data_IF_257011232285
#
_entry.id   IF_257011232285
#
_cell.length_a   1.000
_cell.length_b   1.000
_cell.length_c   1.000
_cell.angle_alpha   90.00
_cell.angle_beta   90.00
_cell.angle_gamma   90.00
#
_symmetry.space_group_name_H-M   'P 1'
#
loop_
_entity.id
_entity.type
_entity.pdbx_description
1 polymer ?
#
# COMPACT_ATOMS: atom_id res chain seq x y z
N UNK A 1 1.12 -18.83 -9.36
CA UNK A 1 0.88 -18.60 -8.18
C UNK A 1 1.84 -18.09 -6.99
N UNK A 2 1.70 -17.59 -6.12
CA UNK A 2 2.77 -16.69 -5.54
C UNK A 2 1.94 -16.94 -3.64
N UNK A 3 3.30 -17.17 -2.72
CA UNK A 3 2.34 -16.82 -1.18
C UNK A 3 3.97 -16.87 -0.56
N UNK A 4 3.53 -15.54 0.34
CA UNK A 4 4.40 -15.02 1.49
C UNK A 4 4.36 -16.11 2.13
N UNK A 5 5.45 -16.42 3.36
CA UNK A 5 5.02 -16.90 4.80
C UNK A 5 5.94 -16.37 6.29
N UNK A 6 5.42 -16.43 7.07
CA UNK A 6 5.83 -15.53 8.36
C UNK A 6 7.13 -15.78 8.58
N UNK A 7 7.94 -16.38 8.30
CA UNK A 7 9.60 -16.69 8.25
C UNK A 7 10.12 -16.31 7.26
N UNK A 8 9.66 -15.86 6.53
CA UNK A 8 10.00 -14.66 5.11
C UNK A 8 10.50 -15.63 3.97
N UNK A 9 10.28 -16.73 3.92
CA UNK A 9 9.85 -17.31 2.33
C UNK A 9 9.24 -17.33 1.68
N UNK A 10 8.94 -17.50 0.57
CA UNK A 10 8.32 -17.29 -0.27
C UNK A 10 7.92 -18.05 -1.45
N UNK A 11 6.65 -18.74 -1.68
CA UNK A 11 6.55 -20.17 -2.34
C UNK A 11 5.75 -19.87 -3.76
N UNK A 12 6.25 -20.14 -5.00
CA UNK A 12 5.83 -20.04 -6.38
C UNK A 12 5.26 -21.75 -6.38
N UNK A 13 3.89 -21.78 -6.52
CA UNK A 13 3.71 -22.89 -7.02
C UNK A 13 2.66 -22.93 -8.49
N UNK A 14 2.96 -23.62 -8.92
CA UNK A 14 3.37 -24.52 -10.78
C UNK A 14 2.32 -25.01 -11.03
N UNK A 15 2.04 -25.33 -12.71
CA UNK A 15 1.38 -26.61 -13.47
C UNK A 15 0.17 -27.18 -12.86
N UNK A 16 -0.56 -26.16 -11.78
CA UNK A 16 -1.88 -26.49 -11.49
C UNK A 16 -2.97 -27.44 -12.36
N UNK A 17 -2.48 -27.13 -13.86
CA UNK A 17 -3.57 -27.84 -14.95
C UNK A 17 -2.57 -29.04 -15.57
N UNK A 18 -1.49 -29.45 -15.72
CA UNK A 18 -1.29 -30.36 -15.85
C UNK A 18 -0.54 -31.30 -14.80
N UNK A 19 -1.24 -31.36 -13.64
CA UNK A 19 -0.79 -32.10 -12.58
C UNK A 19 -1.74 -32.13 -11.77
N UNK A 20 -1.87 -33.20 -10.52
CA UNK A 20 -2.99 -33.68 -9.99
C UNK A 20 -2.19 -32.94 -8.29
N UNK A 21 -0.80 -32.74 -8.19
CA UNK A 21 -0.16 -32.09 -7.34
C UNK A 21 0.45 -30.98 -7.88
N UNK A 22 -0.12 -29.39 -7.45
CA UNK A 22 1.25 -28.55 -7.55
C UNK A 22 2.54 -28.73 -7.53
N UNK A 23 3.34 -28.59 -8.37
CA UNK A 23 4.72 -28.00 -7.96
C UNK A 23 5.03 -26.53 -7.44
N UNK A 24 6.19 -26.61 -6.43
CA UNK A 24 6.75 -25.92 -5.77
C UNK A 24 8.04 -25.53 -5.50
N UNK A 25 8.43 -24.20 -5.67
CA UNK A 25 9.46 -23.91 -5.57
C UNK A 25 9.55 -22.67 -4.41
N UNK A 26 10.44 -22.89 -4.32
CA UNK A 26 11.06 -22.09 -2.65
C UNK A 26 11.76 -21.23 -2.62
N UNK A 27 11.71 -20.22 -2.55
CA UNK A 27 13.22 -18.68 -1.98
C UNK A 27 12.60 -18.09 -0.90
N UNK A 28 13.75 -17.87 -0.29
CA UNK A 28 14.31 -17.42 0.84
C UNK A 28 15.00 -16.13 1.09
N UNK A 29 14.53 -15.22 1.10
CA UNK A 29 15.61 -13.61 1.29
C UNK A 29 14.99 -12.86 2.31
N UNK A 30 13.71 -13.19 2.57
CA UNK A 30 13.22 -12.04 3.69
C UNK A 30 13.86 -12.38 5.09
N UNK A 31 14.01 -11.74 5.74
CA UNK A 31 14.28 -12.06 7.40
C UNK A 31 13.44 -12.05 8.00
N UNK A 32 12.98 -11.05 7.27
CA UNK A 32 10.80 -11.12 8.75
C UNK A 32 9.95 -11.45 7.86
N UNK A 33 8.43 -11.63 8.37
CA UNK A 33 7.31 -11.95 7.53
C UNK A 33 7.37 -11.40 5.94
N UNK A 34 6.78 -12.03 5.31
CA UNK A 34 6.24 -11.60 4.21
C UNK A 34 5.35 -11.01 3.71
N UNK A 35 4.99 -10.41 3.59
CA UNK A 35 3.47 -9.28 3.62
C UNK A 35 3.03 -9.36 2.57
N UNK A 36 3.58 -9.43 1.57
CA UNK A 36 2.77 -9.59 0.33
C UNK A 36 3.81 -9.51 -1.14
N UNK A 37 3.33 -10.19 -1.51
CA UNK A 37 3.66 -10.95 -3.37
C UNK A 37 3.11 -10.29 -4.38
N UNK A 38 3.87 -10.00 -5.33
CA UNK A 38 2.93 -9.89 -6.81
C UNK A 38 4.18 -9.94 -7.70
N UNK A 39 3.40 -10.59 -8.65
CA UNK A 39 3.77 -10.64 -10.49
C UNK A 39 3.96 -9.48 -11.09
N UNK A 40 4.82 -9.17 -12.08
CA UNK A 40 4.88 -8.57 -13.12
C UNK A 40 3.44 -8.92 -14.06
N UNK A 41 3.45 -7.69 -15.04
CA UNK A 41 2.11 -8.42 -15.94
C UNK A 41 2.98 -9.08 -16.75
N UNK A 42 3.98 -9.21 -17.30
CA UNK A 42 4.85 -10.81 -18.23
C UNK A 42 5.12 -12.15 -17.25
N UNK A 43 4.76 -12.41 -15.96
CA UNK A 43 5.29 -13.17 -15.27
C UNK A 43 6.66 -13.20 -14.95
N UNK A 44 7.79 -12.75 -15.53
CA UNK A 44 9.07 -12.53 -15.71
C UNK A 44 9.57 -12.83 -14.46
N UNK A 45 9.00 -11.95 -12.94
CA UNK A 45 9.38 -10.96 -12.16
C UNK A 45 8.43 -11.10 -10.59
N UNK A 46 8.31 -11.49 -9.83
CA UNK A 46 7.90 -11.76 -8.33
C UNK A 46 8.39 -10.21 -7.82
N UNK A 47 8.05 -9.38 -7.34
CA UNK A 47 8.52 -8.47 -6.35
C UNK A 47 7.56 -9.00 -4.80
N UNK A 48 8.30 -8.56 -4.04
CA UNK A 48 7.71 -8.84 -2.34
C UNK A 48 7.78 -8.05 -1.60
N UNK A 49 7.34 -7.67 -0.43
CA UNK A 49 7.49 -6.62 0.96
C UNK A 49 7.32 -7.41 2.04
N UNK A 50 8.62 -7.44 2.92
CA UNK A 50 8.73 -7.55 4.26
C UNK A 50 8.44 -6.89 5.55
N UNK A 51 8.57 -7.43 6.43
CA UNK A 51 8.80 -6.28 7.68
C UNK A 51 10.21 -5.94 8.13
N UNK A 52 10.79 -6.32 7.33
CA UNK A 52 12.02 -5.90 7.48
C UNK A 52 12.51 -4.28 7.34
N UNK A 53 11.66 -3.22 7.38
CA UNK A 53 11.82 -2.09 7.58
C UNK A 53 10.99 -0.83 8.39
N UNK A 54 10.28 -2.26 9.31
CA UNK A 54 9.36 -1.72 10.53
C UNK A 54 10.20 -1.73 11.70
N UNK A 55 10.55 -0.33 11.60
CA UNK A 55 11.40 -0.34 13.59
C UNK A 55 10.15 -0.03 14.64
N UNK A 56 9.20 -0.63 14.99
CA UNK A 56 8.37 -0.22 15.69
C UNK A 56 7.18 -1.20 16.25
N UNK A 57 7.45 -1.61 17.87
CA UNK A 57 6.75 -2.97 18.45
C UNK A 57 5.37 -2.82 18.43
N UNK A 58 4.78 -4.27 18.43
CA UNK A 58 3.55 -4.53 18.63
C UNK A 58 2.39 -4.03 17.66
N UNK A 59 1.48 -5.04 17.11
CA UNK A 59 0.53 -4.72 16.16
C UNK A 59 0.29 -3.83 15.35
N UNK A 60 1.13 -3.41 14.70
CA UNK A 60 1.77 -3.05 13.22
C UNK A 60 0.78 -3.71 12.46
N UNK A 61 -0.53 -4.26 12.01
CA UNK A 61 -1.04 -5.07 11.16
C UNK A 61 -0.56 -4.22 9.81
N UNK A 62 0.44 -3.82 9.36
CA UNK A 62 0.72 -3.01 8.20
C UNK A 62 0.13 -3.63 7.15
N UNK A 63 -0.47 -2.88 6.32
CA UNK A 63 -1.39 -3.58 5.15
C UNK A 63 0.26 -3.38 3.85
N UNK A 64 0.82 -4.36 3.89
CA UNK A 64 1.83 -4.35 2.55
C UNK A 64 0.84 -4.90 1.40
N UNK A 65 1.05 -3.33 0.59
CA UNK A 65 0.37 -3.88 -0.67
C UNK A 65 1.26 -3.46 -1.76
N UNK A 66 1.56 -4.45 -2.67
CA UNK A 66 2.28 -4.04 -3.92
C UNK A 66 1.09 -4.12 -5.04
N UNK A 67 0.92 -3.15 -5.31
CA UNK A 67 0.36 -3.04 -6.76
C UNK A 67 0.88 -2.30 -8.27
N UNK A 68 0.20 -3.32 -9.04
CA UNK A 68 0.92 -2.96 -10.40
C UNK A 68 0.06 -2.19 -10.87
N UNK A 69 0.91 -1.27 -11.58
CA UNK A 69 0.42 -0.01 -12.60
C UNK A 69 0.45 -0.08 -13.97
N UNK A 70 -0.51 -0.68 -14.69
CA UNK A 70 -0.27 -1.62 -16.28
C UNK A 70 0.11 -0.80 -17.26
N UNK A 71 -0.26 0.91 -16.93
CA UNK A 71 0.17 1.92 -17.97
C UNK A 71 1.49 2.56 -17.77
N UNK A 72 2.60 2.41 -16.48
CA UNK A 72 3.49 2.83 -16.10
C UNK A 72 4.78 1.16 -15.89
N UNK A 73 4.15 0.40 -16.08
CA UNK A 73 4.35 -1.23 -15.68
C UNK A 73 5.46 -0.83 -14.40
N UNK A 74 5.16 0.33 -13.83
CA UNK A 74 5.74 0.18 -12.22
C UNK A 74 4.29 -0.43 -10.99
N UNK A 75 5.24 -0.11 -9.72
CA UNK A 75 4.80 -1.31 -8.78
C UNK A 75 4.47 -0.05 -7.77
N UNK A 76 3.62 0.73 -7.58
CA UNK A 76 3.00 1.25 -6.05
C UNK A 76 3.58 0.41 -5.17
N UNK A 77 4.34 1.05 -4.10
CA UNK A 77 4.77 0.95 -2.95
C UNK A 77 4.56 1.64 -1.66
N UNK A 78 4.22 1.43 -0.38
CA UNK A 78 3.99 2.33 0.45
C UNK A 78 5.73 2.29 0.74
N UNK A 79 5.81 4.40 0.95
CA UNK A 79 6.66 4.84 1.55
C UNK A 79 7.03 5.19 2.56
N UNK A 80 6.93 6.60 3.25
CA UNK A 80 7.14 7.15 4.10
C UNK A 80 5.65 7.38 4.66
N UNK A 81 5.29 7.42 6.20
CA UNK A 81 4.43 7.79 6.61
C UNK A 81 2.95 8.70 5.57
N UNK A 82 2.25 8.43 5.06
CA UNK A 82 1.18 9.00 4.30
C UNK A 82 1.61 9.15 2.78
N UNK A 83 2.52 8.59 2.36
CA UNK A 83 2.75 8.68 0.89
C UNK A 83 3.10 7.31 0.52
N UNK A 84 2.61 7.36 -1.11
CA UNK A 84 2.63 6.01 -2.14
C UNK A 84 3.88 6.67 -2.66
N UNK A 85 4.97 5.48 -3.08
CA UNK A 85 5.59 5.31 -4.19
C UNK A 85 5.38 4.41 -5.38
N UNK A 86 5.32 4.83 -6.53
CA UNK A 86 6.18 4.47 -7.65
C UNK A 86 6.75 4.47 -8.21
N UNK A 87 7.45 3.23 -8.20
CA UNK A 87 8.51 2.93 -8.83
C UNK A 87 8.65 1.77 -9.79
N UNK A 88 9.62 1.96 -11.04
CA UNK A 88 10.10 0.78 -12.09
C UNK A 88 11.48 0.51 -11.50
N UNK A 89 11.15 -1.06 -11.19
CA UNK A 89 12.19 -1.88 -10.94
C UNK A 89 12.86 -2.39 -11.70
N UNK A 90 12.39 -2.38 -13.63
CA UNK A 90 13.22 -2.09 -14.58
C UNK A 90 14.22 -1.82 -14.62
N UNK A 91 14.15 -0.19 -14.38
CA UNK A 91 15.05 0.67 -14.61
C UNK A 91 15.58 1.06 -13.47
N UNK A 92 15.35 0.37 -11.64
CA UNK A 92 15.45 0.78 -10.97
C UNK A 92 15.68 2.20 -10.15
N UNK A 93 14.48 3.02 -10.69
CA UNK A 93 14.36 4.02 -10.07
C UNK A 93 12.64 4.59 -9.65
N UNK A 94 12.92 5.50 -9.23
CA UNK A 94 11.44 6.01 -9.14
C UNK A 94 10.74 6.70 -10.22
N UNK A 95 9.27 6.58 -9.74
CA UNK A 95 8.71 6.96 -11.49
C UNK A 95 7.95 8.43 -10.73
N UNK A 96 7.50 8.10 -9.70
CA UNK A 96 7.06 9.59 -8.68
C UNK A 96 6.57 9.16 -7.23
N UNK A 97 6.39 9.95 -6.41
CA UNK A 97 5.84 9.95 -4.98
C UNK A 97 4.65 10.67 -4.71
N UNK A 98 3.94 9.91 -4.15
CA UNK A 98 2.49 10.73 -4.26
C UNK A 98 2.51 10.83 -2.59
N UNK A 99 1.77 12.04 -1.96
CA UNK A 99 1.35 12.53 -0.67
C UNK A 99 0.14 12.15 -0.82
N UNK A 100 -0.30 11.38 -0.45
CA UNK A 100 -1.89 10.61 -0.06
C UNK A 100 -2.60 11.59 0.87
N UNK A 101 -1.54 11.41 2.37
CA UNK A 101 -2.17 12.02 2.98
C UNK A 101 -2.64 13.72 3.30
N UNK A 102 -2.18 14.39 2.45
CA UNK A 102 -2.13 16.13 2.03
C UNK A 102 -1.57 16.70 3.41
N UNK A 103 -1.52 16.20 4.55
CA UNK A 103 -1.13 16.76 5.74
C UNK A 103 0.21 16.28 6.41
N UNK A 104 0.60 17.75 6.41
CA UNK A 104 1.89 18.08 7.08
C UNK A 104 2.49 16.79 8.09
N UNK A 105 3.36 16.78 7.68
CA UNK A 105 4.57 15.55 8.30
C UNK A 105 4.85 16.12 9.74
N UNK A 106 3.81 16.14 10.68
CA UNK A 106 4.20 17.00 12.00
C UNK A 106 5.08 16.35 12.96
N UNK A 107 6.06 17.07 13.26
CA UNK A 107 7.40 16.66 14.21
C UNK A 107 6.76 16.93 15.55
N UNK A 108 7.14 16.09 16.71
CA UNK A 108 6.66 16.23 17.61
C UNK A 108 6.79 17.05 18.69
N UNK A 109 6.09 18.34 18.30
CA UNK A 109 5.72 19.43 18.86
C UNK A 109 4.93 19.62 20.45
N UNK A 110 5.39 19.10 21.62
CA UNK A 110 4.77 19.53 23.14
C UNK A 110 3.93 18.45 23.37
N UNK A 111 5.15 16.99 23.86
CA UNK A 111 4.87 15.83 24.32
C UNK A 111 3.55 15.17 24.19
N UNK A 112 2.54 15.35 22.88
CA UNK A 112 1.47 14.67 22.27
C UNK A 112 2.16 14.16 20.98
N UNK A 113 1.71 12.68 21.19
CA UNK A 113 2.30 12.11 20.15
C UNK A 113 1.42 12.12 19.67
N UNK A 114 1.41 13.00 18.40
CA UNK A 114 0.29 12.92 16.76
C UNK A 114 0.76 11.75 16.01
N UNK A 115 -0.01 10.85 15.63
CA UNK A 115 0.47 9.67 14.51
C UNK A 115 0.55 10.64 13.40
N UNK A 116 1.20 10.11 12.82
CA UNK A 116 1.21 10.51 11.39
C UNK A 116 -0.34 9.48 10.01
N UNK A 117 -0.62 10.05 8.78
CA UNK A 117 -1.42 9.47 8.40
C UNK A 117 -0.62 8.08 8.03
N UNK A 118 -1.31 6.83 8.21
CA UNK A 118 -0.47 5.86 7.22
C UNK A 118 -1.61 5.04 6.30
N UNK A 119 -1.28 5.05 4.77
CA UNK A 119 -1.57 4.38 3.70
C UNK A 119 -2.08 2.98 4.09
N UNK A 120 -3.25 2.29 4.49
CA UNK A 120 -3.30 1.06 4.80
C UNK A 120 -3.76 0.13 3.41
N UNK A 121 -4.26 0.89 2.24
CA UNK A 121 -5.02 0.30 1.14
C UNK A 121 -5.03 0.76 -0.36
N UNK A 122 -3.97 0.00 -1.50
CA UNK A 122 -4.19 0.51 -2.51
C UNK A 122 -5.02 -0.10 -3.05
N UNK A 123 -5.64 0.48 -4.42
CA UNK A 123 -6.29 -0.91 -5.34
C UNK A 123 -6.19 0.28 -6.84
N UNK A 124 -5.64 -0.42 -7.82
CA UNK A 124 -5.92 0.73 -9.37
C UNK A 124 -6.91 -0.25 -9.89
N UNK A 125 -7.65 0.42 -10.94
CA UNK A 125 -8.81 -0.07 -11.74
C UNK A 125 -7.83 -0.64 -12.66
N UNK A 126 -8.00 -1.52 -14.02
CA UNK A 126 -7.89 -2.46 -14.33
C UNK A 126 -7.08 -1.52 -15.85
N UNK A 127 -7.18 -0.49 -16.36
CA UNK A 127 -6.97 0.68 -17.15
C UNK A 127 -5.83 1.78 -16.20
N UNK A 128 -5.93 1.72 -14.87
CA UNK A 128 -5.26 2.46 -14.03
C UNK A 128 -5.19 3.67 -14.26
N UNK A 129 -6.64 4.22 -14.91
CA UNK A 129 -7.11 5.75 -14.87
C UNK A 129 -7.70 5.91 -13.51
N UNK A 130 -7.86 5.36 -13.10
CA UNK A 130 -8.10 5.01 -11.27
C UNK A 130 -6.96 4.61 -10.40
N UNK A 131 -7.49 5.11 -9.25
CA UNK A 131 -6.40 5.01 -8.00
C UNK A 131 -7.63 4.87 -6.59
N UNK A 132 -7.85 3.83 -5.59
CA UNK A 132 -8.39 4.32 -4.69
C UNK A 132 -7.35 3.81 -3.28
N UNK A 133 -6.86 4.78 -2.73
CA UNK A 133 -6.26 4.40 -1.33
C UNK A 133 -7.25 4.80 -0.19
N UNK A 134 -6.62 3.96 1.04
CA UNK A 134 -7.67 4.26 2.12
C UNK A 134 -6.25 4.29 3.37
N UNK A 135 -6.93 5.37 3.69
CA UNK A 135 -5.61 6.21 4.79
C UNK A 135 -6.11 6.01 6.66
N UNK A 136 -5.33 5.94 7.39
CA UNK A 136 -5.83 6.20 8.69
C UNK A 136 -4.72 7.67 9.10
N UNK A 137 -5.41 8.25 10.16
CA UNK A 137 -4.91 8.68 10.88
C UNK A 137 -5.17 8.56 12.51
N UNK A 138 -4.23 7.86 13.25
CA UNK A 138 -4.54 7.94 14.95
C UNK A 138 -3.97 8.32 15.81
N UNK A 139 -4.45 9.97 16.34
CA UNK A 139 -4.13 10.89 17.65
C UNK A 139 -4.34 10.01 18.66
N UNK A 140 -3.32 9.16 19.09
CA UNK A 140 -3.74 7.76 20.37
C UNK A 140 -3.77 8.76 21.72
N UNK A 141 -3.47 9.55 21.71
CA UNK A 141 -3.43 10.73 22.74
C UNK A 141 -4.33 11.37 23.00
N UNK A 142 -5.63 11.16 22.18
CA UNK A 142 -6.68 12.01 22.19
C UNK A 142 -7.86 10.89 21.49
N UNK A 143 -7.64 9.05 21.54
CA UNK A 143 -8.25 8.43 21.44
C UNK A 143 -8.81 8.47 20.16
N UNK A 144 -8.93 9.46 19.35
CA UNK A 144 -9.81 9.09 17.96
C UNK A 144 -8.94 8.52 16.72
N UNK A 145 -9.44 8.14 15.86
CA UNK A 145 -9.09 7.73 14.81
C UNK A 145 -9.60 7.98 13.47
N UNK A 146 -9.06 8.22 12.41
CA UNK A 146 -9.92 9.14 10.96
C UNK A 146 -9.65 8.01 9.91
N UNK A 147 -10.09 7.58 9.47
CA UNK A 147 -10.15 7.11 8.18
C UNK A 147 -10.36 7.36 6.63
N UNK A 148 -9.63 7.81 5.59
CA UNK A 148 -10.10 8.44 5.06
C UNK A 148 -10.17 7.02 3.61
N UNK A 149 -11.06 7.45 2.87
CA UNK A 149 -11.16 6.54 1.36
C UNK A 149 -11.08 7.89 0.22
N UNK A 150 -9.64 7.80 -0.24
CA UNK A 150 -9.54 8.77 -1.16
C UNK A 150 -9.35 7.93 -2.86
N UNK A 151 -10.36 8.56 -4.11
CA UNK A 151 -10.05 8.43 -5.21
C UNK A 151 -9.27 8.88 -6.00
N UNK A 152 -8.75 8.81 -6.66
CA UNK A 152 -7.44 9.43 -7.58
C UNK A 152 -7.78 9.46 -9.31
N UNK A 153 -7.98 10.29 -10.02
CA UNK A 153 -7.79 10.15 -11.30
C UNK A 153 -6.71 10.91 -12.56
N UNK A 154 -5.86 9.78 -13.09
CA UNK A 154 -4.78 10.51 -13.82
C UNK A 154 -5.80 11.18 -14.69
N UNK A 155 -3.93 12.21 -14.94
CA UNK A 155 -3.96 13.59 -15.78
C UNK A 155 -3.03 12.81 -16.62
N UNK A 156 -2.98 12.18 -17.92
CA UNK A 156 -2.13 11.75 -19.06
C UNK A 156 -1.51 13.33 -19.38
N UNK A 157 -1.64 14.20 -19.52
CA UNK A 157 -0.84 15.87 -19.78
C UNK A 157 -0.09 15.60 -18.53
N UNK A 158 0.04 15.72 -16.91
CA UNK A 158 0.59 15.80 -15.91
C UNK A 158 1.68 14.53 -15.91
N UNK A 159 1.08 13.29 -16.29
CA UNK A 159 1.45 11.86 -16.10
C UNK A 159 1.35 12.26 -14.42
N UNK A 160 0.18 12.15 -13.67
CA UNK A 160 0.24 12.27 -12.31
C UNK A 160 -0.97 12.11 -12.11
N UNK A 161 -1.53 11.44 -10.64
CA UNK A 161 -3.02 11.21 -10.42
C UNK A 161 -3.43 12.55 -9.42
N UNK A 162 -4.23 12.99 -9.58
CA UNK A 162 -5.26 13.97 -9.03
C UNK A 162 -6.28 13.52 -8.00
N UNK A 163 -6.16 14.09 -7.19
CA UNK A 163 -7.61 13.66 -6.07
C UNK A 163 -8.73 14.39 -6.60
N UNK A 164 -9.78 13.27 -6.77
CA UNK A 164 -11.10 13.69 -7.23
C UNK A 164 -11.88 13.58 -6.42
N UNK A 165 -11.66 12.49 -5.30
CA UNK A 165 -13.03 12.36 -4.12
C UNK A 165 -12.40 12.22 -2.98
N UNK A 166 -12.44 12.82 -1.91
CA UNK A 166 -12.09 12.19 -0.40
C UNK A 166 -13.51 12.02 0.53
N UNK A 167 -13.88 10.52 0.96
CA UNK A 167 -14.59 10.47 1.88
C UNK A 167 -14.03 9.88 3.08
N UNK A 168 -14.65 10.57 4.30
CA UNK A 168 -14.17 10.13 5.54
C UNK A 168 -15.06 9.43 6.12
N UNK A 169 -14.74 8.65 6.71
CA UNK A 169 -15.12 7.98 7.52
C UNK A 169 -16.22 6.81 6.77
N UNK A 170 -15.50 5.92 5.59
CA UNK A 170 -16.47 5.38 4.63
C UNK A 170 -17.39 4.22 5.22
N UNK A 171 -17.43 3.84 6.41
CA UNK A 171 -18.08 2.77 6.64
C UNK A 171 -19.03 3.20 8.50
N UNK A 172 -19.07 4.75 8.70
CA UNK A 172 -19.56 5.50 9.55
C UNK A 172 -21.43 5.50 9.09
N UNK A 173 -22.29 4.90 9.69
CA UNK A 173 -23.67 5.23 9.58
C UNK A 173 -23.76 6.61 10.30
N UNK A 174 -23.41 7.83 10.66
CA UNK A 174 -23.75 8.55 11.68
C UNK A 174 -23.52 10.08 11.07
N UNK A 175 -24.56 10.54 10.06
CA UNK A 175 -24.32 12.09 9.87
C UNK A 175 -23.98 12.42 11.35
N UNK A 176 -22.97 13.42 11.47
CA UNK A 176 -22.82 14.08 12.37
C UNK A 176 -24.12 15.23 12.66
N UNK A 177 -25.39 15.21 13.45
CA UNK A 177 -26.05 16.42 13.85
C UNK A 177 -25.44 17.24 13.72
N UNK A 178 -25.31 18.09 13.13
CA UNK A 178 -24.66 20.11 13.55
C UNK A 178 -25.41 20.27 14.98
N UNK A 179 -24.32 20.52 15.66
CA UNK A 179 -24.49 21.12 16.95
C UNK A 179 -24.76 22.68 16.97
N UNK A 180 -26.45 23.20 17.26
CA UNK A 180 -26.38 24.34 17.67
C UNK A 180 -25.87 24.71 18.49
#
# INVERSE_FOLDING_TARGET
MATGDISGRILIWHDFVNRVRPVKTVYHWHKLAVNSVCFSSEGEYLYSGGSENTESKKESVLPTVLVFDPRSHGTFLNSQAGFLQLYDPQRASMIFNMDIANRNILTDERNTVIGNAEVLRVALSPTGEWLATLEVWSNMSAGYHDMNLKFWRYDAERANYELNTDVTMPHHDRVPSPAL
#
